data_IF_677760536987
#
_entry.id   IF_677760536987
#
_cell.length_a   1.000
_cell.length_b   1.000
_cell.length_c   1.000
_cell.angle_alpha   90.00
_cell.angle_beta   90.00
_cell.angle_gamma   90.00
#
_symmetry.space_group_name_H-M   'P 1'
#
loop_
_entity.id
_entity.type
_entity.pdbx_description
1 polymer ?
#
# COMPACT_ATOMS: atom_id res chain seq x y z
N UNK A 1 -44.67 32.69 -3.80
CA UNK A 1 -42.99 31.74 -4.63
C UNK A 1 -43.85 30.59 -4.71
N UNK A 2 -43.81 29.83 -5.40
CA UNK A 2 -43.92 28.15 -5.17
C UNK A 2 -42.61 27.71 -5.02
N UNK A 3 -42.20 27.54 -3.76
CA UNK A 3 -40.77 26.20 -3.70
C UNK A 3 -41.41 25.57 -4.17
N UNK A 4 -39.90 24.94 -4.84
CA UNK A 4 -39.45 23.57 -5.84
C UNK A 4 -39.79 23.11 -4.43
N UNK A 5 -40.02 21.47 -4.49
CA UNK A 5 -40.13 20.94 -3.47
C UNK A 5 -39.64 20.05 -2.91
N UNK A 6 -39.20 19.94 -1.62
CA UNK A 6 -37.66 19.41 -1.33
C UNK A 6 -37.04 18.45 -1.79
N UNK A 7 -37.55 17.44 -2.83
CA UNK A 7 -37.49 16.47 -3.11
C UNK A 7 -36.74 16.35 -4.50
N UNK A 8 -37.06 17.89 -5.31
CA UNK A 8 -36.47 18.15 -6.52
C UNK A 8 -35.29 18.89 -6.28
N UNK A 9 -34.90 19.58 -5.22
CA UNK A 9 -33.80 19.87 -5.15
C UNK A 9 -32.62 18.68 -4.64
N UNK A 10 -33.17 17.77 -4.20
CA UNK A 10 -31.65 16.28 -3.73
C UNK A 10 -31.78 15.45 -5.53
N UNK A 11 -33.06 15.00 -5.86
CA UNK A 11 -32.97 14.59 -6.66
C UNK A 11 -31.76 14.95 -8.46
N UNK A 12 -31.94 16.56 -8.42
CA UNK A 12 -31.30 16.99 -9.17
C UNK A 12 -30.20 17.01 -9.40
N UNK A 13 -29.33 17.62 -8.56
CA UNK A 13 -28.47 17.43 -8.58
C UNK A 13 -27.53 16.50 -8.35
N UNK A 14 -28.29 15.43 -7.75
CA UNK A 14 -27.48 13.75 -8.17
C UNK A 14 -28.07 13.17 -9.31
N UNK A 15 -28.72 14.01 -10.34
CA UNK A 15 -28.86 13.55 -11.59
C UNK A 15 -27.66 14.38 -12.53
N UNK A 16 -27.53 15.25 -12.14
CA UNK A 16 -26.28 16.07 -13.10
C UNK A 16 -24.99 15.50 -12.05
N UNK A 17 -24.59 15.44 -10.71
CA UNK A 17 -23.63 15.40 -10.46
C UNK A 17 -22.89 16.92 -9.79
N UNK A 18 -23.79 17.99 -10.01
CA UNK A 18 -23.89 19.30 -9.16
C UNK A 18 -24.83 20.34 -8.85
N UNK A 19 -25.00 21.50 -8.64
CA UNK A 19 -26.41 22.15 -8.28
C UNK A 19 -26.14 22.51 -9.31
N UNK A 20 -27.57 22.92 -9.87
CA UNK A 20 -27.47 23.59 -10.88
C UNK A 20 -27.48 25.64 -11.00
N UNK A 21 -27.34 26.23 -10.00
CA UNK A 21 -27.36 26.99 -9.55
C UNK A 21 -25.64 27.49 -9.49
N UNK A 22 -24.79 26.71 -9.49
CA UNK A 22 -23.70 27.09 -9.49
C UNK A 22 -22.75 26.90 -10.77
N UNK A 23 -23.94 26.57 -11.99
CA UNK A 23 -23.56 26.22 -13.78
C UNK A 23 -24.05 27.72 -14.00
N UNK A 24 -24.85 28.39 -13.34
CA UNK A 24 -25.07 29.75 -13.44
C UNK A 24 -24.81 30.45 -12.94
N UNK A 25 -24.20 30.31 -11.75
CA UNK A 25 -23.11 31.31 -11.22
C UNK A 25 -22.14 31.79 -11.98
N UNK A 26 -21.05 30.54 -12.34
CA UNK A 26 -19.96 30.12 -13.27
C UNK A 26 -20.31 30.66 -14.63
N UNK A 27 -21.59 30.90 -15.02
CA UNK A 27 -21.46 32.02 -16.37
C UNK A 27 -21.95 32.79 -16.34
N UNK A 28 -22.19 33.50 -15.11
CA UNK A 28 -22.55 35.00 -15.10
C UNK A 28 -21.05 35.60 -14.65
N UNK A 29 -19.93 34.41 -14.06
CA UNK A 29 -18.38 35.32 -13.90
C UNK A 29 -17.94 34.95 -14.99
N UNK A 30 -18.45 33.65 -16.19
CA UNK A 30 -17.49 34.23 -17.41
C UNK A 30 -18.56 35.16 -18.27
N UNK A 31 -19.33 35.87 -17.78
CA UNK A 31 -19.92 37.01 -18.10
C UNK A 31 -19.43 38.04 -17.94
N UNK A 32 -19.17 38.74 -16.42
CA UNK A 32 -18.41 39.44 -16.05
C UNK A 32 -17.07 39.34 -16.58
N UNK A 33 -16.13 38.64 -16.71
CA UNK A 33 -15.03 38.59 -17.38
C UNK A 33 -15.32 38.78 -19.00
N UNK A 34 -16.31 38.10 -19.70
CA UNK A 34 -15.88 39.00 -21.23
C UNK A 34 -16.35 40.19 -20.79
N UNK A 35 -17.39 41.22 -20.16
CA UNK A 35 -17.10 42.54 -20.05
C UNK A 35 -15.76 43.14 -19.75
N UNK A 36 -15.38 42.64 -19.01
CA UNK A 36 -13.71 43.55 -18.47
C UNK A 36 -13.18 43.12 -19.90
N UNK A 37 -13.16 42.29 -20.33
CA UNK A 37 -12.14 42.11 -21.39
C UNK A 37 -12.23 42.65 -22.97
N UNK A 38 -13.87 42.92 -23.22
CA UNK A 38 -14.26 43.90 -24.03
C UNK A 38 -13.59 44.89 -23.71
N UNK A 39 -14.73 45.52 -22.47
CA UNK A 39 -14.09 47.01 -22.27
C UNK A 39 -12.36 47.51 -22.09
N UNK A 40 -11.92 46.09 -21.69
CA UNK A 40 -9.87 46.54 -21.72
C UNK A 40 -9.63 46.50 -23.28
N UNK A 41 -10.09 46.16 -23.81
CA UNK A 41 -9.87 45.86 -25.46
C UNK A 41 -10.17 46.96 -26.24
N UNK A 42 -11.51 47.56 -25.52
CA UNK A 42 -12.04 49.39 -26.08
C UNK A 42 -10.33 50.16 -25.38
N UNK A 43 -10.47 50.08 -24.47
CA UNK A 43 -9.76 51.11 -23.54
C UNK A 43 -7.97 50.61 -24.65
N UNK A 44 -7.23 49.51 -24.45
CA UNK A 44 -5.99 49.74 -25.81
C UNK A 44 -6.42 50.41 -26.72
N UNK A 45 -7.64 49.80 -27.50
CA UNK A 45 -8.17 50.37 -28.83
C UNK A 45 -8.15 52.11 -28.18
N UNK A 46 -8.91 52.57 -27.74
CA UNK A 46 -8.89 54.04 -27.61
C UNK A 46 -7.56 54.75 -27.32
N UNK A 47 -6.21 54.02 -26.29
CA UNK A 47 -4.92 54.61 -26.08
C UNK A 47 -3.91 54.59 -27.47
N UNK A 48 -4.03 53.91 -28.13
CA UNK A 48 -3.58 53.67 -29.59
C UNK A 48 -3.68 54.29 -30.54
N UNK A 49 -4.85 54.44 -31.06
CA UNK A 49 -5.72 54.97 -32.06
C UNK A 49 -6.07 56.32 -32.40
N UNK A 50 -7.10 56.21 -30.89
CA UNK A 50 -8.07 57.63 -30.73
C UNK A 50 -7.49 59.02 -30.07
N UNK A 51 -7.10 58.59 -28.84
CA UNK A 51 -6.68 59.53 -28.14
C UNK A 51 -4.81 60.09 -28.16
N UNK A 52 -3.94 59.83 -28.86
CA UNK A 52 -2.95 60.11 -29.71
C UNK A 52 -3.41 61.89 -29.81
N UNK A 53 -2.49 62.73 -29.31
CA UNK A 53 -2.44 64.25 -29.64
C UNK A 53 -4.28 64.96 -29.49
N UNK A 54 -4.88 64.18 -28.57
CA UNK A 54 -5.90 65.17 -28.16
C UNK A 54 -5.55 65.74 -26.79
N UNK A 55 -6.06 66.82 -26.48
CA UNK A 55 -6.27 67.27 -25.54
C UNK A 55 -6.55 66.81 -23.44
N UNK A 56 -6.02 66.51 -22.45
CA UNK A 56 -6.19 65.56 -21.38
C UNK A 56 -7.60 65.85 -21.47
N UNK A 57 -8.69 66.93 -21.40
CA UNK A 57 -10.05 67.29 -21.00
C UNK A 57 -10.73 65.92 -21.82
N UNK A 58 -10.52 65.82 -22.83
CA UNK A 58 -11.28 64.27 -23.93
C UNK A 58 -10.78 63.16 -23.59
N UNK A 59 -9.17 62.93 -22.67
CA UNK A 59 -9.16 61.97 -22.45
C UNK A 59 -9.77 61.07 -21.61
N UNK A 60 -10.10 62.51 -20.49
CA UNK A 60 -10.78 62.36 -19.23
C UNK A 60 -12.32 61.83 -19.19
N UNK A 61 -12.67 62.23 -20.52
CA UNK A 61 -14.09 62.02 -21.20
C UNK A 61 -14.18 60.91 -21.55
N UNK A 62 -13.15 60.19 -22.45
CA UNK A 62 -13.24 59.06 -22.99
C UNK A 62 -13.26 58.04 -22.09
N UNK A 63 -12.52 58.20 -20.59
CA UNK A 63 -12.38 57.02 -19.21
C UNK A 63 -13.51 57.35 -18.86
N UNK A 64 -14.13 58.57 -18.62
CA UNK A 64 -15.31 58.35 -17.84
C UNK A 64 -16.71 57.61 -18.33
N UNK A 65 -16.56 57.92 -19.65
CA UNK A 65 -17.74 57.43 -20.83
C UNK A 65 -17.53 55.46 -20.86
N UNK A 66 -15.88 55.43 -20.85
CA UNK A 66 -15.59 53.99 -20.76
C UNK A 66 -16.44 53.19 -19.27
N UNK A 67 -15.78 53.40 -18.48
CA UNK A 67 -16.48 53.02 -17.21
C UNK A 67 -18.25 53.57 -16.91
N UNK A 68 -18.45 54.39 -17.56
CA UNK A 68 -20.10 54.59 -17.66
C UNK A 68 -20.80 53.08 -18.64
N UNK A 69 -19.73 53.00 -19.46
CA UNK A 69 -20.35 52.41 -20.58
C UNK A 69 -20.26 50.61 -19.53
N UNK A 70 -19.17 50.69 -19.01
CA UNK A 70 -18.72 49.37 -18.18
C UNK A 70 -20.05 48.63 -17.15
N UNK A 71 -20.32 49.64 -16.40
CA UNK A 71 -21.21 49.97 -15.77
C UNK A 71 -22.53 49.70 -16.03
N UNK A 72 -23.13 50.00 -17.16
CA UNK A 72 -24.33 50.30 -17.89
C UNK A 72 -24.32 48.87 -18.78
N UNK A 73 -23.18 48.42 -19.22
CA UNK A 73 -22.86 46.54 -19.59
C UNK A 73 -23.03 45.84 -17.98
N UNK A 74 -22.50 45.95 -17.23
CA UNK A 74 -22.86 45.22 -16.04
C UNK A 74 -24.02 44.67 -15.26
N UNK A 75 -24.93 46.64 -15.29
CA UNK A 75 -26.19 46.41 -15.02
C UNK A 75 -26.99 45.74 -15.63
N UNK A 76 -26.76 45.49 -17.16
CA UNK A 76 -27.46 44.78 -18.22
C UNK A 76 -27.39 43.59 -17.99
N UNK A 77 -26.26 42.60 -17.97
CA UNK A 77 -26.29 41.57 -17.73
C UNK A 77 -26.89 41.26 -16.07
N UNK A 78 -26.51 41.41 -15.56
CA UNK A 78 -27.24 41.25 -14.11
C UNK A 78 -29.04 41.14 -14.28
N UNK A 79 -29.51 41.95 -14.82
CA UNK A 79 -30.85 42.15 -14.52
C UNK A 79 -31.26 40.85 -16.15
N UNK A 80 -30.38 40.53 -16.78
CA UNK A 80 -30.62 39.65 -17.98
C UNK A 80 -30.36 38.18 -17.52
N UNK A 81 -29.11 37.73 -16.49
CA UNK A 81 -28.99 36.58 -16.02
C UNK A 81 -29.97 36.28 -14.70
N UNK A 82 -30.72 36.98 -13.78
CA UNK A 82 -31.73 37.23 -12.97
C UNK A 82 -32.90 36.59 -13.83
N UNK A 83 -32.70 37.18 -14.64
CA UNK A 83 -34.18 36.63 -15.40
C UNK A 83 -33.85 35.00 -16.08
N UNK A 84 -32.50 35.04 -16.73
CA UNK A 84 -32.22 33.54 -17.10
C UNK A 84 -31.92 32.44 -16.01
N UNK A 85 -31.40 33.00 -15.00
CA UNK A 85 -31.43 31.97 -13.63
C UNK A 85 -32.99 31.68 -13.48
N UNK A 86 -33.89 32.78 -13.12
CA UNK A 86 -35.22 32.31 -13.00
C UNK A 86 -35.88 31.19 -14.19
N UNK A 87 -35.38 31.70 -15.33
CA UNK A 87 -35.99 30.52 -16.40
C UNK A 87 -35.63 29.79 -16.71
N UNK A 88 -34.40 29.14 -16.33
CA UNK A 88 -33.90 28.14 -16.72
C UNK A 88 -34.15 26.75 -15.46
N UNK A 89 -34.19 27.25 -13.65
CA UNK A 89 -34.56 26.80 -13.01
C UNK A 89 -35.73 26.35 -13.04
N UNK A 90 -36.74 26.96 -13.57
CA UNK A 90 -38.40 26.96 -14.06
C UNK A 90 -38.54 25.93 -15.39
N UNK A 91 -37.33 25.81 -16.08
CA UNK A 91 -38.20 25.16 -17.72
C UNK A 91 -36.41 24.11 -17.72
N UNK A 92 -35.43 25.05 -17.34
CA UNK A 92 -34.28 23.75 -17.62
C UNK A 92 -33.93 22.48 -16.61
N UNK A 93 -33.99 23.28 -16.01
CA UNK A 93 -33.84 22.35 -14.56
C UNK A 93 -35.20 22.16 -13.54
N UNK A 94 -36.59 21.81 -14.63
CA UNK A 94 -37.40 21.36 -13.74
C UNK A 94 -37.79 19.82 -14.46
N UNK A 95 -37.82 19.31 -13.23
CA UNK A 95 -38.49 18.25 -13.31
C UNK A 95 -39.96 18.01 -13.36
N UNK A 96 -40.55 17.47 -13.96
CA UNK A 96 -42.23 17.30 -13.54
C UNK A 96 -42.41 16.49 -12.45
N UNK A 97 -43.97 17.03 -11.74
CA UNK A 97 -43.75 16.33 -10.37
C UNK A 97 -43.96 15.00 -10.56
N UNK A 98 -43.15 14.46 -9.20
CA UNK A 98 -42.99 13.04 -9.26
C UNK A 98 -44.27 11.77 -9.65
N UNK A 99 -45.31 12.88 -9.57
CA UNK A 99 -46.52 12.25 -9.58
C UNK A 99 -47.21 11.83 -11.22
N UNK A 100 -45.93 12.44 -12.05
CA UNK A 100 -46.45 11.89 -13.17
C UNK A 100 -45.13 11.25 -14.22
N UNK A 101 -44.26 11.37 -13.66
CA UNK A 101 -43.19 10.58 -14.37
C UNK A 101 -42.50 9.79 -12.80
N UNK A 102 -42.48 8.65 -12.67
CA UNK A 102 -41.55 8.36 -11.62
C UNK A 102 -40.54 8.52 -12.19
N UNK A 103 -39.46 9.12 -12.65
CA UNK A 103 -38.01 9.28 -12.61
C UNK A 103 -36.95 8.25 -11.43
N UNK A 104 -36.62 7.37 -12.12
CA UNK A 104 -35.34 6.76 -11.29
C UNK A 104 -33.88 6.70 -12.05
N UNK A 105 -33.29 6.82 -11.18
CA UNK A 105 -31.66 7.13 -11.05
C UNK A 105 -31.16 5.88 -11.76
N UNK A 106 -30.32 5.75 -12.78
CA UNK A 106 -29.48 4.94 -12.74
C UNK A 106 -29.50 4.07 -11.58
N UNK A 107 -28.64 4.16 -10.60
CA UNK A 107 -27.67 3.93 -9.19
C UNK A 107 -28.79 3.44 -8.46
N UNK A 108 -30.41 3.93 -8.62
CA UNK A 108 -31.62 3.35 -7.89
C UNK A 108 -32.23 2.29 -8.12
N UNK A 109 -31.75 1.94 -9.57
CA UNK A 109 -32.24 0.59 -10.14
C UNK A 109 -32.25 -0.70 -9.36
N UNK A 110 -32.59 -1.68 -8.84
CA UNK A 110 -32.62 -2.27 -7.99
C UNK A 110 -32.45 -1.79 -6.35
N UNK A 111 -32.41 -0.54 -6.33
CA UNK A 111 -32.29 -0.49 -4.69
C UNK A 111 -33.37 -0.93 -3.83
N UNK A 112 -33.79 -1.56 -2.67
CA UNK A 112 -34.70 -1.97 -2.25
C UNK A 112 -34.05 -1.93 -1.08
N UNK A 113 -35.56 -0.49 -0.93
CA UNK A 113 -35.52 0.00 0.64
C UNK A 113 -36.45 -0.65 1.75
N UNK A 114 -36.48 -1.64 1.66
CA UNK A 114 -37.12 -2.68 2.39
C UNK A 114 -36.58 -3.51 3.49
N UNK A 115 -35.12 -3.67 3.19
CA UNK A 115 -34.04 -4.05 4.25
C UNK A 115 -34.34 -3.65 5.54
N UNK A 116 -34.32 -4.54 6.54
CA UNK A 116 -34.04 -4.04 7.77
C UNK A 116 -32.59 -3.77 8.19
N UNK A 117 -32.71 -2.88 9.18
CA UNK A 117 -31.34 -2.08 10.19
C UNK A 117 -30.57 -3.39 10.71
N UNK A 118 -31.18 -4.34 10.75
CA UNK A 118 -30.80 -6.19 11.46
C UNK A 118 -29.99 -6.44 10.47
N UNK A 119 -30.74 -6.73 8.96
CA UNK A 119 -30.12 -7.48 7.99
C UNK A 119 -28.94 -6.67 7.18
N UNK A 120 -28.90 -5.23 7.47
CA UNK A 120 -27.65 -4.75 6.99
C UNK A 120 -26.33 -4.89 8.18
N UNK A 121 -26.89 -5.03 9.38
CA UNK A 121 -25.76 -5.29 10.42
C UNK A 121 -25.34 -6.52 10.28
N UNK A 122 -26.06 -7.53 9.95
CA UNK A 122 -25.55 -8.54 9.65
C UNK A 122 -24.65 -9.41 8.40
N UNK A 123 -24.95 -8.44 7.02
CA UNK A 123 -24.18 -8.18 5.97
C UNK A 123 -23.10 -7.84 6.35
N UNK A 124 -23.01 -6.94 7.07
CA UNK A 124 -21.72 -6.00 7.54
C UNK A 124 -20.67 -6.79 8.52
N UNK A 125 -21.22 -7.47 9.31
CA UNK A 125 -20.73 -8.56 10.13
C UNK A 125 -20.13 -9.48 8.87
N UNK A 126 -20.82 -10.28 7.64
CA UNK A 126 -20.32 -10.93 7.01
C UNK A 126 -19.27 -10.54 5.99
N UNK A 127 -19.00 -9.32 5.62
CA UNK A 127 -18.19 -8.32 4.92
C UNK A 127 -16.82 -8.72 6.05
N UNK A 128 -17.01 -8.24 7.13
CA UNK A 128 -15.41 -8.35 7.74
C UNK A 128 -15.21 -9.66 8.20
N UNK A 129 -16.17 -10.52 8.15
CA UNK A 129 -16.01 -12.01 8.31
C UNK A 129 -14.95 -12.50 7.22
N UNK A 130 -15.52 -12.12 5.97
CA UNK A 130 -14.87 -12.27 4.60
C UNK A 130 -13.81 -11.44 4.44
N UNK A 131 -13.46 -10.34 4.73
CA UNK A 131 -12.50 -9.84 4.65
C UNK A 131 -11.10 -10.88 5.76
N UNK A 132 -11.66 -10.91 7.13
CA UNK A 132 -10.60 -11.71 7.69
C UNK A 132 -10.16 -12.74 7.16
N UNK A 133 -10.95 -13.76 6.70
CA UNK A 133 -11.10 -14.79 6.02
C UNK A 133 -9.52 -14.74 4.86
N UNK A 134 -10.26 -13.33 3.69
CA UNK A 134 -9.34 -13.16 2.91
C UNK A 134 -7.74 -13.10 3.21
N UNK A 135 -7.39 -12.18 4.24
CA UNK A 135 -6.74 -11.80 5.12
C UNK A 135 -5.59 -13.31 5.40
N UNK A 136 -6.00 -14.11 6.62
CA UNK A 136 -5.93 -15.43 6.72
C UNK A 136 -5.17 -16.17 5.49
N UNK A 137 -6.14 -16.35 4.39
CA UNK A 137 -6.10 -17.02 3.12
C UNK A 137 -4.61 -15.88 2.35
N UNK A 138 -4.11 -14.95 2.08
CA UNK A 138 -3.53 -14.27 1.84
C UNK A 138 -1.70 -14.39 2.76
N UNK A 139 -2.13 -14.66 3.97
CA UNK A 139 -1.07 -14.91 4.75
C UNK A 139 -0.52 -16.54 4.77
N UNK A 140 -1.68 -17.40 4.70
CA UNK A 140 -1.23 -18.83 4.39
C UNK A 140 -0.16 -18.65 3.00
N UNK A 141 -1.03 -18.26 2.42
CA UNK A 141 -0.50 -18.00 0.57
C UNK A 141 1.46 -17.99 0.86
N UNK A 142 1.46 -16.65 1.72
CA UNK A 142 2.91 -16.07 1.81
C UNK A 142 3.69 -17.28 2.45
N UNK A 143 2.74 -17.89 3.54
CA UNK A 143 4.09 -18.78 4.09
C UNK A 143 4.33 -19.90 3.32
N UNK A 144 3.52 -20.39 2.59
CA UNK A 144 3.36 -21.50 1.60
C UNK A 144 4.21 -21.42 0.40
N UNK A 145 4.40 -20.47 -0.38
CA UNK A 145 5.32 -19.13 -1.02
C UNK A 145 6.88 -19.68 -0.74
N UNK A 146 6.73 -18.65 0.75
CA UNK A 146 8.75 -19.20 1.41
C UNK A 146 8.82 -20.50 1.53
N UNK A 147 7.93 -21.41 2.23
CA UNK A 147 8.31 -23.40 2.49
C UNK A 147 8.77 -23.63 0.78
N UNK A 148 7.61 -23.26 -0.27
CA UNK A 148 8.40 -24.13 -1.21
C UNK A 148 9.82 -23.33 -1.88
N UNK A 149 9.98 -22.24 -2.17
CA UNK A 149 11.72 -21.55 -1.68
C UNK A 149 12.49 -22.18 -1.15
N UNK A 150 12.16 -22.80 0.18
CA UNK A 150 13.19 -23.03 0.89
C UNK A 150 13.14 -24.66 0.45
N UNK A 151 12.13 -25.24 0.39
CA UNK A 151 12.69 -26.71 0.05
C UNK A 151 13.18 -26.38 -1.74
N UNK A 152 12.91 -26.02 -2.54
CA UNK A 152 13.48 -25.77 -3.69
C UNK A 152 14.98 -25.53 -3.43
N UNK A 153 15.52 -24.64 -2.64
CA UNK A 153 16.95 -24.24 -2.48
C UNK A 153 17.29 -25.67 -1.76
N UNK A 154 16.85 -26.25 -0.70
CA UNK A 154 17.10 -27.78 0.14
C UNK A 154 17.37 -28.75 -1.13
N UNK A 155 16.29 -28.88 -1.79
CA UNK A 155 16.96 -30.33 -2.91
C UNK A 155 17.54 -29.79 -3.67
N UNK A 156 17.65 -28.39 -4.16
CA UNK A 156 19.32 -27.87 -5.18
C UNK A 156 20.81 -28.26 -4.50
N UNK A 157 20.45 -27.76 -2.95
CA UNK A 157 21.69 -28.13 -2.12
C UNK A 157 22.33 -29.52 -2.28
N UNK A 158 21.02 -30.49 -1.64
CA UNK A 158 21.15 -31.86 -1.56
C UNK A 158 21.71 -32.61 -2.93
N UNK A 159 21.21 -31.93 -4.00
CA UNK A 159 21.57 -32.76 -5.44
C UNK A 159 22.92 -32.02 -5.88
N UNK A 160 23.37 -31.27 -5.60
CA UNK A 160 24.99 -30.36 -5.53
C UNK A 160 25.52 -30.99 -4.33
N UNK A 161 25.58 -31.85 -3.37
CA UNK A 161 26.00 -33.21 -2.72
C UNK A 161 26.39 -34.02 -3.19
N UNK A 162 24.89 -34.48 -3.76
CA UNK A 162 25.04 -36.01 -4.58
C UNK A 162 26.02 -36.22 -5.28
N UNK A 163 26.17 -34.90 -6.30
CA UNK A 163 26.75 -34.79 -7.66
C UNK A 163 27.87 -34.85 -6.80
N UNK A 164 28.41 -34.03 -6.08
CA UNK A 164 29.95 -34.17 -5.30
C UNK A 164 30.59 -35.49 -4.62
N UNK A 165 29.14 -36.51 -4.39
CA UNK A 165 29.64 -37.80 -3.76
C UNK A 165 29.57 -38.46 -4.69
N UNK A 166 28.97 -38.17 -6.16
CA UNK A 166 28.93 -39.01 -7.24
C UNK A 166 30.24 -39.82 -7.79
N UNK A 167 31.47 -39.02 -6.84
CA UNK A 167 32.73 -39.56 -7.50
C UNK A 167 32.93 -40.92 -6.92
N UNK A 168 32.32 -41.17 -5.44
CA UNK A 168 32.52 -41.93 -4.42
C UNK A 168 32.14 -43.24 -4.52
N UNK A 169 30.81 -42.90 -5.64
CA UNK A 169 29.88 -43.84 -5.66
C UNK A 169 30.48 -45.00 -6.87
N UNK A 170 31.33 -44.32 -7.86
CA UNK A 170 32.48 -45.14 -8.67
C UNK A 170 33.46 -45.99 -8.14
N UNK A 171 33.97 -45.22 -6.72
CA UNK A 171 35.38 -45.96 -6.39
C UNK A 171 34.37 -47.38 -5.51
N UNK A 172 33.59 -47.68 -5.79
CA UNK A 172 32.16 -49.24 -5.52
C UNK A 172 33.43 -50.40 -5.37
N UNK A 173 34.49 -50.65 -6.07
CA UNK A 173 35.44 -51.47 -6.19
C UNK A 173 36.44 -51.45 -4.91
N UNK A 174 36.77 -50.51 -3.80
CA UNK A 174 37.17 -50.98 -2.50
C UNK A 174 35.98 -51.26 -1.74
N UNK A 175 36.08 -52.88 -1.79
CA UNK A 175 35.43 -53.90 -0.87
C UNK A 175 36.18 -54.22 0.31
N UNK A 176 37.78 -53.39 0.53
CA UNK A 176 38.16 -53.74 2.15
C UNK A 176 38.27 -51.93 2.40
N UNK A 177 37.88 -51.33 3.18
CA UNK A 177 38.83 -50.37 4.28
C UNK A 177 40.13 -51.01 3.85
N UNK A 178 41.17 -49.86 4.14
CA UNK A 178 42.88 -50.64 4.68
C UNK A 178 43.03 -51.20 6.20
N UNK A 179 43.28 -52.11 6.18
CA UNK A 179 43.40 -52.56 7.17
C UNK A 179 43.96 -51.69 8.64
N UNK A 180 44.76 -50.73 7.69
CA UNK A 180 45.15 -49.58 8.55
C UNK A 180 44.35 -49.03 9.40
N UNK A 181 43.14 -48.20 8.58
CA UNK A 181 42.16 -47.71 9.00
C UNK A 181 41.54 -48.45 10.01
N UNK A 182 41.19 -49.64 10.01
CA UNK A 182 40.65 -50.59 10.89
C UNK A 182 41.66 -50.63 12.08
N UNK A 183 42.47 -50.92 12.18
CA UNK A 183 43.81 -51.31 13.20
C UNK A 183 43.75 -49.59 14.51
N UNK A 184 43.39 -48.66 13.33
CA UNK A 184 43.54 -47.43 14.25
C UNK A 184 42.41 -47.12 14.52
N UNK A 185 40.87 -47.34 13.78
CA UNK A 185 39.81 -47.31 14.68
C UNK A 185 39.76 -48.39 16.29
N UNK A 186 40.00 -49.55 15.99
CA UNK A 186 40.54 -50.38 17.01
C UNK A 186 41.38 -50.07 18.19
N UNK A 187 42.32 -49.42 17.85
CA UNK A 187 43.38 -49.14 18.62
C UNK A 187 42.46 -47.67 19.38
N UNK A 188 41.68 -46.76 19.08
CA UNK A 188 41.26 -45.57 19.23
C UNK A 188 39.98 -45.41 19.90
N UNK A 189 39.30 -46.95 19.63
CA UNK A 189 38.12 -47.39 20.70
C UNK A 189 38.57 -48.58 21.87
N UNK A 190 40.09 -49.02 21.89
CA UNK A 190 40.50 -50.10 22.86
C UNK A 190 41.15 -48.49 24.12
N UNK A 191 41.18 -47.34 23.68
CA UNK A 191 41.92 -46.39 24.90
C UNK A 191 40.57 -46.28 25.32
N UNK A 192 40.78 -46.81 26.83
CA UNK A 192 39.87 -46.67 27.93
C UNK A 192 39.18 -44.87 28.30
N UNK A 193 37.85 -44.45 27.71
CA UNK A 193 37.25 -43.14 27.69
C UNK A 193 38.48 -42.46 29.14
N UNK A 194 39.18 -41.24 28.16
CA UNK A 194 39.53 -40.70 29.45
C UNK A 194 38.85 -39.62 30.47
N UNK A 195 39.00 -39.72 31.20
CA UNK A 195 37.52 -38.90 31.68
C UNK A 195 37.89 -37.12 31.12
N UNK A 196 36.82 -36.58 30.65
CA UNK A 196 36.93 -35.58 30.05
C UNK A 196 38.21 -34.55 31.06
N UNK A 197 39.16 -33.77 30.40
CA UNK A 197 39.79 -32.79 31.21
C UNK A 197 39.10 -31.53 31.87
N UNK A 198 39.43 -32.01 33.39
CA UNK A 198 39.30 -31.19 34.48
C UNK A 198 39.82 -29.87 34.05
N UNK A 199 39.05 -29.14 33.58
CA UNK A 199 39.57 -27.70 33.29
C UNK A 199 39.62 -27.36 34.48
N UNK A 200 40.76 -26.60 35.35
CA UNK A 200 40.75 -26.34 36.34
C UNK A 200 40.44 -24.61 35.69
N UNK A 201 39.05 -24.17 36.07
CA UNK A 201 38.40 -22.77 35.60
C UNK A 201 39.19 -21.88 36.85
N UNK A 202 40.37 -21.39 36.75
CA UNK A 202 40.81 -19.88 37.32
C UNK A 202 40.29 -19.14 36.55
N UNK A 203 39.00 -18.99 36.67
CA UNK A 203 38.78 -17.45 37.10
C UNK A 203 36.88 -17.31 36.53
N UNK A 204 36.43 -17.31 37.74
CA UNK A 204 34.77 -17.13 37.25
C UNK A 204 34.00 -16.19 36.45
N UNK A 205 34.63 -15.25 35.84
CA UNK A 205 34.18 -14.23 35.14
C UNK A 205 34.59 -14.27 33.28
N UNK A 206 34.20 -15.88 33.14
CA UNK A 206 34.46 -15.45 31.30
C UNK A 206 33.71 -17.28 31.15
N UNK A 207 32.96 -17.12 30.26
CA UNK A 207 32.01 -18.30 29.88
C UNK A 207 32.77 -18.71 29.11
N UNK A 208 32.25 -20.32 29.25
CA UNK A 208 33.12 -21.63 29.61
C UNK A 208 33.09 -21.84 27.64
N UNK A 209 32.76 -21.68 26.58
CA UNK A 209 32.69 -21.24 25.42
C UNK A 209 33.92 -21.14 24.48
N UNK A 210 34.51 -19.69 25.47
CA UNK A 210 35.51 -19.19 24.56
C UNK A 210 37.28 -20.32 24.37
N UNK A 211 36.98 -21.23 25.08
CA UNK A 211 38.51 -21.84 24.82
C UNK A 211 37.83 -23.06 23.60
N UNK A 212 38.59 -23.88 22.93
CA UNK A 212 38.01 -24.94 21.58
C UNK A 212 37.74 -25.95 22.36
N UNK A 213 38.20 -26.27 23.62
CA UNK A 213 37.41 -27.33 24.37
C UNK A 213 36.41 -27.08 24.85
N UNK A 214 36.14 -26.42 25.81
CA UNK A 214 35.06 -25.47 25.80
C UNK A 214 33.49 -25.61 25.07
N UNK A 215 33.92 -24.70 23.93
CA UNK A 215 32.98 -25.08 22.94
C UNK A 215 32.46 -26.26 22.39
N UNK A 216 33.41 -26.94 22.29
CA UNK A 216 33.27 -28.96 22.16
C UNK A 216 32.33 -29.16 22.99
N UNK A 217 33.02 -28.76 24.09
CA UNK A 217 31.70 -29.69 25.24
C UNK A 217 30.22 -28.92 25.52
N UNK A 218 30.18 -27.66 24.94
CA UNK A 218 29.19 -26.92 24.92
C UNK A 218 28.15 -27.69 23.33
N UNK A 219 28.73 -27.55 22.51
CA UNK A 219 28.66 -28.18 21.30
C UNK A 219 27.79 -29.78 21.32
N UNK A 220 28.24 -30.52 21.97
CA UNK A 220 28.36 -32.14 22.43
C UNK A 220 26.81 -31.66 23.40
N UNK A 221 26.78 -30.59 24.36
CA UNK A 221 26.36 -30.91 25.56
C UNK A 221 24.48 -29.96 25.04
N UNK A 222 24.63 -29.04 24.12
CA UNK A 222 23.39 -28.47 23.49
C UNK A 222 23.15 -29.65 22.65
N UNK A 223 23.36 -30.16 22.19
CA UNK A 223 22.94 -31.46 21.02
C UNK A 223 22.16 -32.69 21.44
N UNK A 224 22.81 -33.06 22.80
CA UNK A 224 22.87 -33.86 23.72
C UNK A 224 21.28 -33.57 23.97
N UNK A 225 21.02 -32.59 24.81
CA UNK A 225 20.13 -31.15 25.14
C UNK A 225 18.76 -31.32 24.49
N UNK A 226 19.43 -30.94 23.19
CA UNK A 226 18.56 -31.04 21.55
C UNK A 226 17.58 -32.27 21.54
N UNK A 227 17.98 -33.11 21.58
CA UNK A 227 17.50 -34.43 21.26
C UNK A 227 17.09 -34.88 22.42
N UNK A 228 17.23 -34.31 23.67
CA UNK A 228 16.52 -34.96 25.25
C UNK A 228 15.06 -33.98 25.11
N UNK A 229 15.12 -32.62 25.09
CA UNK A 229 13.73 -31.62 24.37
C UNK A 229 13.12 -32.23 23.32
N UNK A 230 13.12 -33.11 22.21
CA UNK A 230 13.19 -33.55 21.08
C UNK A 230 11.61 -34.59 21.96
N UNK A 231 11.64 -34.98 22.97
CA UNK A 231 10.70 -35.75 23.04
C UNK A 231 9.42 -35.66 23.94
N UNK A 232 8.80 -34.01 24.54
CA UNK A 232 8.12 -33.60 25.19
C UNK A 232 7.78 -32.36 24.81
N UNK A 233 6.08 -32.79 24.67
CA UNK A 233 4.81 -31.96 24.67
C UNK A 233 5.31 -29.83 24.42
N UNK A 234 4.14 -29.76 22.99
CA UNK A 234 4.15 -28.54 22.67
C UNK A 234 3.15 -27.68 23.96
N UNK A 235 3.65 -26.18 23.79
CA UNK A 235 3.67 -25.24 23.90
C UNK A 235 4.83 -24.48 24.20
N UNK A 236 4.84 -23.36 23.40
CA UNK A 236 4.79 -21.94 22.74
C UNK A 236 4.96 -21.87 21.20
N UNK A 237 4.83 -21.18 20.51
CA UNK A 237 4.88 -20.94 19.56
C UNK A 237 5.10 -19.70 19.23
N UNK A 238 4.88 -18.90 19.91
CA UNK A 238 4.00 -17.33 19.46
C UNK A 238 5.63 -16.61 20.19
N UNK A 239 6.17 -17.22 21.30
CA UNK A 239 7.42 -15.52 21.30
C UNK A 239 8.24 -16.46 20.58
N UNK A 240 8.91 -17.57 20.38
CA UNK A 240 10.37 -18.06 19.71
C UNK A 240 10.14 -17.94 18.21
N UNK A 241 8.86 -17.54 17.95
CA UNK A 241 8.57 -16.75 15.89
C UNK A 241 9.39 -15.32 16.13
N UNK A 242 8.80 -14.58 17.09
CA UNK A 242 9.81 -13.50 16.93
C UNK A 242 11.25 -13.28 17.22
N UNK A 243 12.05 -14.01 17.72
CA UNK A 243 13.34 -14.30 18.20
C UNK A 243 13.96 -14.98 16.88
N UNK A 244 13.30 -16.56 16.34
CA UNK A 244 13.47 -16.41 14.89
C UNK A 244 13.70 -15.95 13.63
N UNK A 245 12.86 -14.69 13.57
CA UNK A 245 12.45 -13.33 12.61
C UNK A 245 13.99 -12.92 12.84
N UNK A 246 14.27 -12.57 13.95
CA UNK A 246 15.74 -11.59 14.53
C UNK A 246 16.88 -12.13 13.98
N UNK A 247 17.09 -13.42 14.43
CA UNK A 247 18.02 -13.95 14.34
C UNK A 247 18.09 -14.60 12.58
N UNK A 248 17.40 -14.39 12.08
CA UNK A 248 17.46 -14.68 10.58
C UNK A 248 17.54 -13.64 10.28
N UNK A 249 17.71 -11.78 10.34
CA UNK A 249 17.85 -11.01 9.98
C UNK A 249 19.07 -10.68 9.88
N UNK A 250 20.16 -10.82 10.90
CA UNK A 250 21.07 -10.90 11.28
C UNK A 250 22.15 -12.04 10.70
N UNK A 251 21.59 -13.14 10.52
CA UNK A 251 22.29 -14.38 9.91
C UNK A 251 22.53 -13.57 7.90
N UNK A 252 21.54 -13.06 7.54
CA UNK A 252 21.67 -12.41 5.80
C UNK A 252 22.46 -11.18 6.34
N UNK A 253 22.39 -10.54 7.09
CA UNK A 253 23.71 -9.40 6.94
C UNK A 253 25.15 -9.95 6.94
N UNK A 254 25.24 -11.36 7.04
CA UNK A 254 26.97 -11.71 7.83
C UNK A 254 27.24 -12.55 6.81
N UNK A 255 26.38 -13.12 5.77
CA UNK A 255 26.33 -13.88 5.02
C UNK A 255 27.11 -12.84 3.58
N UNK A 256 26.10 -11.63 3.48
CA UNK A 256 26.75 -10.78 2.58
C UNK A 256 28.15 -9.90 3.05
N UNK A 257 28.50 -9.66 4.08
CA UNK A 257 30.24 -9.52 3.87
C UNK A 257 31.00 -10.65 4.26
N UNK A 258 30.27 -11.26 4.17
CA UNK A 258 31.62 -13.09 3.82
C UNK A 258 31.42 -13.15 2.16
N UNK A 259 30.42 -12.73 1.48
CA UNK A 259 30.33 -12.71 -0.05
C UNK A 259 31.12 -11.34 -0.46
N UNK A 260 31.28 -10.54 -0.06
CA UNK A 260 31.82 -8.88 -0.17
C UNK A 260 33.66 -8.89 -0.52
N UNK A 261 33.96 -9.71 0.76
CA UNK A 261 35.61 -9.69 1.31
C UNK A 261 36.15 -10.79 0.47
N UNK A 262 35.33 -11.53 0.06
CA UNK A 262 36.13 -12.83 -1.13
C UNK A 262 36.50 -12.50 -2.80
N UNK A 263 36.11 -10.85 -3.22
CA UNK A 263 36.07 -10.34 -3.97
C UNK A 263 37.27 -9.60 -4.62
N UNK A 264 38.10 -9.26 -3.71
CA UNK A 264 38.81 -8.44 -3.34
C UNK A 264 40.71 -9.21 -3.21
N UNK A 265 41.01 -10.23 -3.16
CA UNK A 265 42.02 -10.69 -3.42
C UNK A 265 42.14 -11.29 -4.92
#
# INVERSE_FOLDING_TARGET
MPGLSPTQQTILPDILGFAPQLLVDDLLDIGYDAIAKATGALETYLDTNWLPGRPIEDQNEAYAGLVAFQTLLQSHLDKAFDAFELWSLKNVFALPAPEEVPIVLPHQVGLDLTVTEEEEHNLNKEIEELRAKVDAQKRLKARLLLAVRLSNSRTAASEARLEKLRFLSTVKDTVSLPEEIQTLLNRVTSLPSAPPPTIDTADPTKPVWTTHAGYMDWAVKTTVERDDKGSGKGKTKEATMLDAEEELRTFGEAGDLLGARRMEE
#
